data_IF_845256587295
#
_entry.id   IF_845256587295
#
_cell.length_a   1.000
_cell.length_b   1.000
_cell.length_c   1.000
_cell.angle_alpha   90.00
_cell.angle_beta   90.00
_cell.angle_gamma   90.00
#
_symmetry.space_group_name_H-M   'P 1'
#
loop_
_entity.id
_entity.type
_entity.pdbx_description
1 polymer ?
#
# COMPACT_ATOMS: atom_id res chain seq x y z
N UNK A 1 -10.79 16.71 -20.01
CA UNK A 1 -10.09 15.75 -20.99
C UNK A 1 -9.06 14.82 -20.31
N UNK A 2 -9.56 13.48 -19.82
CA UNK A 2 -8.73 12.78 -19.44
C UNK A 2 -7.23 12.68 -19.72
N UNK A 3 -6.65 12.67 -18.78
CA UNK A 3 -5.05 13.09 -18.51
C UNK A 3 -3.96 11.94 -18.79
N UNK A 4 -3.70 11.45 -19.99
CA UNK A 4 -2.41 10.51 -20.47
C UNK A 4 -1.10 11.14 -20.29
N UNK A 5 -0.61 10.42 -19.85
CA UNK A 5 1.23 10.75 -19.50
C UNK A 5 1.88 9.23 -19.99
N UNK A 6 2.54 9.00 -21.24
CA UNK A 6 3.46 7.98 -21.19
C UNK A 6 4.91 8.16 -20.43
N UNK A 7 5.25 7.22 -19.94
CA UNK A 7 6.69 7.15 -19.32
C UNK A 7 6.98 5.72 -19.09
N UNK A 8 8.16 6.19 -19.15
CA UNK A 8 9.28 4.93 -19.03
C UNK A 8 9.93 4.21 -17.48
N UNK A 9 9.71 2.82 -17.91
CA UNK A 9 10.17 2.61 -16.50
C UNK A 9 11.92 3.09 -16.28
N UNK A 10 11.97 3.57 -15.20
CA UNK A 10 13.42 3.58 -14.92
C UNK A 10 13.85 2.49 -14.36
N UNK A 11 13.87 1.85 -13.18
CA UNK A 11 14.09 0.39 -12.89
C UNK A 11 12.99 0.02 -11.99
N UNK A 12 13.36 -1.72 -12.21
CA UNK A 12 12.34 -2.09 -11.10
C UNK A 12 13.43 -3.82 -10.11
N UNK A 13 12.80 -2.90 -9.00
CA UNK A 13 13.69 -3.61 -8.27
C UNK A 13 12.90 -4.59 -7.31
N UNK A 14 13.07 -6.01 -7.54
CA UNK A 14 12.32 -6.72 -6.07
C UNK A 14 12.15 -6.38 -4.60
N UNK A 15 11.33 -6.52 -3.76
CA UNK A 15 11.05 -5.56 -2.56
C UNK A 15 11.12 -7.26 -1.92
N UNK A 16 10.25 -8.24 -1.96
CA UNK A 16 9.90 -9.59 -1.62
C UNK A 16 9.74 -10.17 -2.90
N UNK A 17 9.65 -11.98 -2.53
CA UNK A 17 9.08 -12.41 -3.37
C UNK A 17 8.39 -12.46 -4.43
N UNK A 18 7.69 -11.90 -4.25
CA UNK A 18 6.14 -11.77 -5.50
C UNK A 18 5.87 -10.42 -5.37
N UNK A 19 6.78 -9.10 -4.63
CA UNK A 19 6.48 -7.62 -4.87
C UNK A 19 7.68 -6.99 -5.01
N UNK A 20 7.40 -6.07 -6.62
CA UNK A 20 8.25 -5.52 -6.84
C UNK A 20 8.12 -3.95 -6.83
N UNK A 21 9.30 -2.75 -6.98
CA UNK A 21 9.24 -1.80 -6.67
C UNK A 21 9.58 -0.81 -8.35
N UNK A 22 7.99 -0.16 -9.06
CA UNK A 22 8.68 0.08 -10.23
C UNK A 22 9.39 1.40 -9.99
N UNK A 23 10.31 2.46 -10.64
CA UNK A 23 10.48 3.72 -10.31
C UNK A 23 9.81 4.24 -12.31
N UNK A 24 9.45 4.76 -12.31
CA UNK A 24 9.05 5.60 -13.91
C UNK A 24 9.48 6.93 -13.67
N UNK A 25 9.57 7.61 -15.03
CA UNK A 25 9.17 9.26 -15.13
C UNK A 25 8.17 9.51 -14.46
N UNK A 26 8.30 10.37 -14.31
CA UNK A 26 7.45 11.73 -13.19
C UNK A 26 7.33 12.73 -14.33
N UNK A 27 5.86 12.98 -15.14
CA UNK A 27 5.43 13.75 -15.98
C UNK A 27 5.82 15.78 -15.46
N UNK A 28 5.88 16.55 -15.87
CA UNK A 28 6.34 17.16 -15.51
C UNK A 28 4.27 18.09 -14.94
N UNK A 29 4.63 18.60 -13.77
CA UNK A 29 3.33 19.60 -13.05
C UNK A 29 2.52 17.89 -12.55
N UNK A 30 2.99 16.62 -12.49
CA UNK A 30 2.05 15.45 -12.30
C UNK A 30 2.26 15.25 -10.51
N UNK A 31 0.75 15.87 -9.23
CA UNK A 31 1.45 15.72 -8.69
C UNK A 31 0.26 15.17 -7.59
N UNK A 32 0.13 14.60 -6.66
CA UNK A 32 -0.57 13.35 -5.96
C UNK A 32 -1.10 13.68 -4.31
N UNK A 33 -1.57 13.39 -3.71
CA UNK A 33 -1.59 13.92 -2.32
C UNK A 33 -1.42 12.21 -1.77
N UNK A 34 -0.15 11.90 -1.00
CA UNK A 34 0.00 10.85 -0.21
C UNK A 34 -1.61 9.91 0.12
N UNK A 35 -1.18 8.48 -0.30
CA UNK A 35 -2.45 8.11 -0.64
C UNK A 35 -3.43 7.80 -1.58
N UNK A 36 -2.74 8.52 -2.73
CA UNK A 36 -3.83 8.94 -3.79
C UNK A 36 -3.29 7.92 -4.71
N UNK A 37 -3.97 7.31 -5.67
CA UNK A 37 -3.47 6.19 -7.19
C UNK A 37 -3.62 7.24 -8.18
N UNK A 38 -3.30 6.12 -9.46
CA UNK A 38 -3.56 6.51 -10.50
C UNK A 38 -4.16 5.07 -10.86
N UNK A 39 -4.86 5.34 -11.94
CA UNK A 39 -5.15 4.09 -12.88
C UNK A 39 -3.51 4.05 -14.01
N UNK A 40 -3.19 2.84 -13.92
CA UNK A 40 -1.51 2.35 -15.13
C UNK A 40 -2.30 1.38 -15.80
N UNK A 41 -2.05 1.35 -17.15
CA UNK A 41 -2.07 1.03 -18.64
C UNK A 41 -0.55 0.52 -18.93
N UNK A 42 -0.14 -0.74 -19.20
CA UNK A 42 0.83 -1.20 -20.27
C UNK A 42 0.66 -0.90 -21.73
N UNK A 43 1.68 0.14 -22.57
CA UNK A 43 1.96 0.80 -22.90
C UNK A 43 2.45 -0.20 -24.49
N UNK A 44 1.40 -1.20 -24.07
CA UNK A 44 1.82 -2.71 -25.10
C UNK A 44 0.75 -2.85 -26.10
N UNK A 45 0.58 -3.25 -27.06
CA UNK A 45 -0.32 -3.65 -28.07
C UNK A 45 -0.89 -5.05 -27.34
N UNK A 46 -2.38 -5.11 -27.01
CA UNK A 46 -3.34 -6.42 -25.92
C UNK A 46 -3.25 -5.61 -24.69
N UNK A 47 -2.78 -4.70 -24.24
CA UNK A 47 -3.09 -4.14 -22.81
C UNK A 47 -3.29 -2.91 -22.60
N UNK A 48 -3.59 -2.03 -23.65
CA UNK A 48 -3.88 -0.92 -23.49
C UNK A 48 -5.50 -0.51 -23.34
N UNK A 49 -6.32 -1.39 -23.24
CA UNK A 49 -7.49 -1.60 -22.96
C UNK A 49 -7.84 -1.62 -21.47
N UNK A 50 -6.71 -2.21 -20.75
CA UNK A 50 -6.83 -2.71 -19.42
C UNK A 50 -5.94 -1.41 -18.56
N UNK A 51 -6.39 -1.44 -17.69
CA UNK A 51 -6.63 -0.21 -16.10
C UNK A 51 -6.44 -0.68 -15.36
N UNK A 52 -5.25 -0.48 -14.37
CA UNK A 52 -5.46 -0.93 -13.15
C UNK A 52 -4.87 -0.36 -12.16
N UNK A 53 -5.78 0.16 -10.97
CA UNK A 53 -5.31 1.06 -10.34
C UNK A 53 -3.99 0.29 -8.87
N UNK A 54 -3.43 1.56 -9.32
CA UNK A 54 -1.94 1.71 -8.15
C UNK A 54 -1.71 2.57 -7.75
N UNK A 55 -1.85 2.73 -6.08
CA UNK A 55 -1.36 3.51 -5.46
C UNK A 55 0.30 4.02 -5.79
N UNK A 56 0.59 5.67 -5.58
CA UNK A 56 2.07 6.24 -5.26
C UNK A 56 2.66 5.90 -3.92
N UNK A 57 3.52 5.48 -4.30
CA UNK A 57 4.38 4.83 -3.33
C UNK A 57 5.64 5.93 -2.65
N UNK A 58 6.04 6.53 -3.87
CA UNK A 58 6.49 7.90 -4.10
C UNK A 58 6.23 9.01 -3.32
N UNK A 59 7.25 9.90 -3.15
CA UNK A 59 7.02 11.38 -2.34
C UNK A 59 6.82 12.17 -3.81
N UNK A 60 6.21 13.82 -3.81
CA UNK A 60 5.87 14.54 -4.79
C UNK A 60 7.35 15.86 -4.31
N UNK A 61 7.89 15.31 -3.70
CA UNK A 61 9.13 15.70 -3.99
C UNK A 61 10.82 15.03 -4.39
N UNK A 62 10.36 13.75 -5.23
CA UNK A 62 11.12 12.86 -5.77
C UNK A 62 11.13 13.41 -7.50
N UNK A 63 12.48 13.06 -8.02
CA UNK A 63 12.46 13.26 -9.73
C UNK A 63 11.69 12.32 -10.28
N UNK A 64 11.43 11.10 -9.37
CA UNK A 64 10.55 10.05 -9.83
C UNK A 64 9.31 9.57 -9.40
N UNK A 65 8.69 8.64 -10.18
CA UNK A 65 7.38 7.97 -9.49
C UNK A 65 7.71 6.77 -8.52
N UNK A 66 6.92 6.22 -7.53
CA UNK A 66 7.18 4.67 -7.63
C UNK A 66 5.52 3.65 -7.25
N UNK A 67 5.84 2.78 -7.52
CA UNK A 67 4.81 2.20 -7.35
C UNK A 67 5.41 0.67 -7.04
N UNK A 68 4.70 -0.04 -5.26
CA UNK A 68 5.06 -0.86 -4.91
C UNK A 68 4.14 -2.03 -5.18
N UNK A 69 4.29 -2.57 -6.03
CA UNK A 69 3.08 -3.76 -6.65
C UNK A 69 3.36 -5.21 -6.51
N UNK A 70 2.53 -5.75 -5.87
CA UNK A 70 2.79 -7.72 -5.99
C UNK A 70 2.05 -7.80 -6.91
N UNK A 71 2.95 -9.45 -7.52
CA UNK A 71 3.20 -9.60 -9.06
C UNK A 71 2.00 -11.00 -8.45
N UNK A 72 1.04 -11.36 -9.51
CA UNK A 72 0.30 -12.59 -9.33
C UNK A 72 0.34 -12.88 -10.64
N UNK A 73 1.15 -14.11 -10.56
CA UNK A 73 1.65 -15.39 -11.26
C UNK A 73 0.26 -16.06 -12.18
N UNK A 74 -0.59 -16.08 -11.05
CA UNK A 74 -1.90 -17.11 -11.43
C UNK A 74 -2.42 -17.29 -12.48
N UNK A 75 -2.74 -16.01 -13.30
CA UNK A 75 -3.71 -15.68 -14.40
C UNK A 75 -3.04 -14.90 -14.91
N UNK A 76 -3.25 -14.69 -16.76
CA UNK A 76 -2.68 -13.74 -17.39
C UNK A 76 -3.38 -12.27 -17.46
N UNK A 77 -3.42 -11.59 -15.78
CA UNK A 77 -3.90 -10.78 -15.40
C UNK A 77 -2.78 -9.13 -15.63
N UNK A 78 -2.76 -7.92 -15.24
CA UNK A 78 -1.81 -6.79 -15.63
C UNK A 78 -1.06 -7.33 -14.36
N UNK A 79 -0.57 -7.61 -13.43
CA UNK A 79 -0.08 -7.62 -12.72
C UNK A 79 1.31 -8.82 -13.10
N UNK A 80 0.67 -9.80 -13.64
CA UNK A 80 1.84 -10.64 -14.12
C UNK A 80 2.50 -10.18 -15.18
N UNK A 81 1.89 -9.50 -16.35
CA UNK A 81 2.89 -8.60 -17.10
C UNK A 81 3.06 -7.33 -16.48
N UNK A 82 3.11 -6.43 -15.80
CA UNK A 82 3.54 -5.78 -14.97
C UNK A 82 5.10 -6.62 -14.64
N UNK A 83 4.64 -7.72 -14.46
CA UNK A 83 6.00 -8.43 -13.39
C UNK A 83 7.07 -8.83 -14.67
N UNK A 84 6.94 -8.98 -15.10
CA UNK A 84 7.93 -9.48 -16.89
C UNK A 84 8.18 -7.96 -17.26
N UNK A 85 7.86 -6.78 -17.40
CA UNK A 85 8.73 -5.71 -17.62
C UNK A 85 10.18 -5.11 -17.09
N UNK A 86 10.87 -4.77 -18.00
CA UNK A 86 12.10 -4.15 -17.74
C UNK A 86 12.23 -1.99 -18.11
N UNK A 87 13.26 -1.86 -17.39
CA UNK A 87 13.77 -0.67 -17.41
C UNK A 87 13.67 -0.17 -19.25
N UNK A 88 12.90 0.57 -19.54
CA UNK A 88 12.89 1.45 -20.97
C UNK A 88 11.55 0.50 -21.69
N UNK A 89 10.58 0.35 -21.05
CA UNK A 89 9.52 -0.35 -21.01
C UNK A 89 8.68 0.72 -20.86
N UNK A 90 7.07 0.88 -21.75
CA UNK A 90 6.46 2.02 -21.40
C UNK A 90 5.09 1.62 -20.29
N UNK A 91 4.82 2.58 -19.47
CA UNK A 91 3.32 2.82 -18.78
C UNK A 91 2.87 3.79 -19.30
N UNK A 92 1.12 4.10 -19.42
CA UNK A 92 0.58 5.31 -19.75
C UNK A 92 -0.07 5.32 -18.15
N UNK A 93 0.48 6.45 -17.62
CA UNK A 93 -0.99 6.66 -16.16
C UNK A 93 -2.16 8.10 -16.84
N UNK A 94 -2.92 7.65 -16.01
CA UNK A 94 -3.93 8.49 -16.23
C UNK A 94 -4.32 9.30 -15.01
N UNK A 95 -5.44 9.86 -14.52
CA UNK A 95 -5.77 11.23 -13.87
C UNK A 95 -5.50 10.46 -12.39
N UNK A 96 -4.77 11.34 -11.77
CA UNK A 96 -4.67 10.82 -9.67
C UNK A 96 -6.08 11.15 -9.88
N UNK A 97 -6.65 10.01 -8.50
CA UNK A 97 -7.90 10.06 -8.31
C UNK A 97 -7.71 9.00 -6.55
N UNK A 98 -8.52 8.54 -5.97
CA UNK A 98 -8.59 7.57 -4.59
C UNK A 98 -8.37 8.65 -3.46
N UNK A 99 -8.16 7.79 -2.18
CA UNK A 99 -8.27 6.29 -2.12
C UNK A 99 -8.28 6.71 -0.60
N UNK A 100 -7.12 6.80 0.37
CA UNK A 100 -7.28 7.25 1.51
C UNK A 100 -6.52 8.36 1.84
N UNK A 101 -6.99 9.77 2.50
CA UNK A 101 -6.35 10.91 2.74
C UNK A 101 -6.49 10.65 4.27
N UNK A 102 -4.90 10.75 5.01
CA UNK A 102 -4.29 11.30 6.19
C UNK A 102 -5.08 11.90 7.01
N UNK A 103 -5.69 11.81 7.80
CA UNK A 103 -6.84 12.76 8.65
C UNK A 103 -6.72 13.57 10.12
N UNK A 104 -4.99 12.92 10.78
CA UNK A 104 -4.52 12.54 11.66
C UNK A 104 -4.17 11.45 11.84
N UNK A 105 -3.66 11.58 13.01
CA UNK A 105 -2.80 10.09 14.23
C UNK A 105 -3.75 9.33 14.07
N UNK A 106 -3.13 7.84 13.77
CA UNK A 106 -4.18 6.84 14.02
C UNK A 106 -3.83 5.37 13.80
N UNK A 107 -4.44 4.77 13.72
CA UNK A 107 -3.65 2.99 13.17
C UNK A 107 -4.61 2.49 12.01
N UNK A 108 -3.43 2.36 11.11
CA UNK A 108 -3.57 1.76 9.92
C UNK A 108 -3.46 0.59 10.27
N UNK A 109 -4.01 -0.24 9.29
CA UNK A 109 -4.33 -1.72 9.43
C UNK A 109 -4.38 -2.15 7.94
N UNK A 110 -3.40 -3.01 7.37
CA UNK A 110 -3.33 -3.53 6.35
C UNK A 110 -3.32 -4.82 6.36
N UNK A 111 -3.63 -5.81 4.79
CA UNK A 111 -3.80 -7.02 4.27
C UNK A 111 -2.77 -6.87 3.33
N UNK A 112 -1.20 -7.66 3.74
CA UNK A 112 -0.56 -7.97 2.13
C UNK A 112 -0.45 -6.68 1.46
N UNK A 113 -0.37 -6.85 0.42
CA UNK A 113 -0.45 -5.64 -0.83
C UNK A 113 -1.63 -3.86 0.15
N UNK A 114 -2.20 -4.80 0.78
CA UNK A 114 -3.30 -3.51 0.82
C UNK A 114 -2.52 -2.17 2.27
N UNK A 115 -0.86 -2.61 2.25
CA UNK A 115 0.31 -1.31 3.20
C UNK A 115 -0.06 -0.67 1.99
N UNK A 116 0.18 -0.78 0.58
CA UNK A 116 0.74 0.43 -0.25
C UNK A 116 -0.07 1.69 -0.39
N UNK A 117 -1.05 1.48 0.22
CA UNK A 117 -1.69 3.02 0.36
C UNK A 117 -1.26 4.05 1.41
N UNK A 118 -0.61 3.16 2.72
CA UNK A 118 0.03 3.87 3.41
C UNK A 118 1.44 4.37 3.40
N UNK A 119 2.04 3.86 1.96
CA UNK A 119 3.75 3.52 2.13
C UNK A 119 4.11 5.62 2.13
N UNK A 120 3.25 5.96 0.88
CA UNK A 120 3.75 7.77 0.37
C UNK A 120 2.95 8.59 1.80
N UNK A 121 2.22 7.87 2.78
CA UNK A 121 1.93 8.52 3.63
C UNK A 121 3.39 8.95 4.89
N UNK A 122 3.21 7.84 5.43
CA UNK A 122 4.19 7.30 6.45
C UNK A 122 5.56 7.56 5.87
N UNK A 123 5.91 7.66 4.40
CA UNK A 123 7.14 8.56 3.98
C UNK A 123 7.72 9.89 4.38
N UNK A 124 6.07 10.74 4.13
CA UNK A 124 5.92 12.06 4.21
C UNK A 124 5.97 12.60 5.63
N UNK A 125 5.19 11.44 6.49
CA UNK A 125 5.44 11.98 7.94
C UNK A 125 6.57 11.80 8.55
N UNK A 126 7.60 10.40 8.31
CA UNK A 126 8.59 11.01 8.49
C UNK A 126 9.69 11.98 8.00
N UNK A 127 9.46 12.48 6.96
CA UNK A 127 10.39 12.97 6.54
C UNK A 127 10.10 14.77 7.09
N UNK A 128 9.11 14.55 7.60
CA UNK A 128 8.58 16.10 7.73
C UNK A 128 8.78 15.74 9.75
N UNK A 129 8.90 14.71 10.50
CA UNK A 129 9.09 14.20 11.79
C UNK A 129 7.78 14.65 12.10
N UNK A 130 6.78 13.98 11.80
CA UNK A 130 5.44 14.37 12.24
C UNK A 130 4.91 12.46 12.40
N UNK A 131 5.72 11.62 12.46
CA UNK A 131 5.46 10.37 12.35
C UNK A 131 4.41 10.17 13.77
N UNK A 132 4.34 11.13 14.79
CA UNK A 132 3.80 10.94 16.52
C UNK A 132 3.24 10.14 16.66
N UNK A 133 1.82 9.43 17.04
CA UNK A 133 1.75 8.03 17.62
C UNK A 133 1.40 7.38 16.77
N UNK A 134 1.03 7.51 15.19
CA UNK A 134 0.60 6.66 14.42
C UNK A 134 1.18 4.98 14.40
N UNK A 135 0.08 4.05 14.31
CA UNK A 135 0.55 2.56 14.20
C UNK A 135 0.47 1.96 12.79
N UNK A 136 0.94 0.87 12.73
CA UNK A 136 0.65 -0.03 11.62
C UNK A 136 0.70 -1.05 12.33
N UNK A 137 -0.92 -2.01 11.82
CA UNK A 137 -1.20 -3.23 12.12
C UNK A 137 -0.81 -4.03 10.81
N UNK A 138 -0.12 -5.20 10.62
CA UNK A 138 0.05 -5.63 9.23
C UNK A 138 -0.51 -7.26 9.17
N UNK A 139 -1.19 -7.88 8.59
CA UNK A 139 -1.75 -9.16 8.69
C UNK A 139 -0.82 -9.61 7.23
N UNK A 140 0.10 -10.63 7.61
CA UNK A 140 0.64 -11.33 6.22
C UNK A 140 0.75 -12.89 6.30
N UNK A 141 1.09 -13.54 5.54
CA UNK A 141 1.22 -14.93 5.62
C UNK A 141 1.74 -15.36 6.09
N UNK A 142 3.69 -15.00 5.93
CA UNK A 142 4.28 -15.28 6.27
C UNK A 142 5.79 -14.03 6.78
N UNK A 143 6.44 -14.02 7.69
CA UNK A 143 7.85 -13.22 7.83
C UNK A 143 8.15 -12.75 5.87
N UNK A 144 8.62 -13.60 4.96
CA UNK A 144 8.72 -12.84 3.63
C UNK A 144 7.77 -12.38 2.94
N UNK A 145 7.16 -12.37 3.49
CA UNK A 145 5.75 -11.46 2.73
C UNK A 145 5.44 -9.82 3.44
N UNK A 146 6.29 -9.43 4.40
CA UNK A 146 6.06 -8.41 5.27
C UNK A 146 6.85 -7.18 3.73
N UNK A 147 6.32 -6.33 3.41
CA UNK A 147 6.57 -5.72 2.31
C UNK A 147 7.00 -4.42 3.25
N UNK A 148 8.77 -3.66 2.27
CA UNK A 148 9.28 -2.77 3.46
C UNK A 148 9.43 -2.78 4.62
N UNK A 149 9.88 -4.35 5.27
CA UNK A 149 9.96 -4.38 6.55
C UNK A 149 11.00 -3.55 7.00
N UNK A 150 12.24 -3.34 6.45
CA UNK A 150 12.77 -2.35 7.59
C UNK A 150 13.02 -0.92 7.22
N UNK A 151 12.15 -0.50 6.35
CA UNK A 151 11.66 1.02 6.00
C UNK A 151 10.70 1.31 7.01
N UNK A 152 9.61 0.64 7.57
CA UNK A 152 8.55 0.44 8.10
C UNK A 152 8.93 0.37 9.80
N UNK A 153 10.00 -0.80 9.58
CA UNK A 153 10.61 -0.57 10.90
C UNK A 153 11.59 0.68 11.37
N UNK A 154 11.90 1.68 10.06
CA UNK A 154 13.08 2.94 10.85
C UNK A 154 11.77 3.69 11.25
N UNK A 155 10.42 3.63 10.24
CA UNK A 155 10.02 4.87 10.70
C UNK A 155 9.08 4.87 12.08
N UNK A 156 8.51 3.78 12.32
CA UNK A 156 7.34 4.07 13.42
C UNK A 156 8.17 2.45 14.63
N UNK A 157 9.51 2.14 14.64
CA UNK A 157 9.76 0.96 16.18
C UNK A 157 8.86 0.02 15.95
N UNK A 158 8.33 -0.11 17.50
CA UNK A 158 7.50 -0.70 17.68
C UNK A 158 6.50 -0.62 17.05
N UNK A 159 5.98 0.74 16.71
CA UNK A 159 4.54 1.01 16.37
C UNK A 159 4.38 0.15 14.90
N UNK A 160 5.48 -0.82 14.51
CA UNK A 160 5.00 -1.11 13.08
C UNK A 160 5.16 -3.10 13.91
N UNK A 161 3.85 -3.34 13.90
CA UNK A 161 3.52 -4.72 14.52
C UNK A 161 2.62 -5.66 13.22
N UNK A 162 3.48 -6.68 13.13
CA UNK A 162 3.11 -7.65 12.01
C UNK A 162 2.36 -8.71 12.74
N UNK A 163 1.10 -9.47 12.16
CA UNK A 163 0.45 -11.22 12.88
C UNK A 163 1.13 -11.71 11.21
N UNK A 164 1.11 -12.83 11.28
CA UNK A 164 1.54 -14.05 10.82
C UNK A 164 0.70 -15.39 10.97
N UNK A 165 -0.09 -15.33 9.40
CA UNK A 165 -1.02 -16.49 9.39
C UNK A 165 -0.78 -17.84 9.05
N UNK A 166 0.11 -17.88 8.51
CA UNK A 166 0.77 -19.64 8.01
C UNK A 166 1.79 -19.95 9.11
N UNK A 167 2.55 -19.48 9.49
CA UNK A 167 3.39 -20.04 10.65
C UNK A 167 3.35 -19.46 11.95
N UNK A 168 4.51 -19.82 12.32
CA UNK A 168 4.75 -19.61 14.04
C UNK A 168 6.34 -18.70 14.38
N UNK A 169 6.74 -17.80 13.10
CA UNK A 169 7.99 -17.35 13.05
C UNK A 169 8.16 -16.41 14.68
N UNK A 170 9.28 -16.66 15.35
CA UNK A 170 9.07 -15.87 16.54
C UNK A 170 9.40 -14.35 16.35
N UNK A 171 8.61 -13.47 17.14
CA UNK A 171 9.14 -12.04 17.33
C UNK A 171 7.84 -10.98 16.20
N UNK A 172 6.96 -12.09 15.87
CA UNK A 172 5.56 -11.64 15.33
C UNK A 172 4.76 -12.23 16.12
N UNK A 173 3.13 -11.44 16.36
CA UNK A 173 1.83 -12.11 16.80
C UNK A 173 1.71 -12.97 15.94
N UNK A 174 0.36 -13.41 16.14
CA UNK A 174 -0.05 -14.74 15.27
C UNK A 174 -1.50 -14.88 14.87
N UNK A 175 -2.08 -15.08 14.09
CA UNK A 175 -3.58 -14.69 13.81
C UNK A 175 -4.11 -13.78 13.17
N UNK A 176 -5.42 -13.65 12.70
CA UNK A 176 -6.13 -12.90 12.28
C UNK A 176 -6.06 -11.58 12.85
N UNK A 177 -6.13 -10.53 12.06
CA UNK A 177 -6.84 -8.85 12.97
C UNK A 177 -8.18 -9.14 13.36
N UNK A 178 -8.65 -9.31 14.08
CA UNK A 178 -10.04 -9.49 14.82
C UNK A 178 -10.33 -8.73 16.07
N UNK A 179 -11.45 -9.00 16.52
CA UNK A 179 -12.06 -8.51 17.50
C UNK A 179 -11.11 -8.03 18.66
N UNK A 180 -10.76 -9.67 18.80
CA UNK A 180 -9.82 -9.77 20.19
C UNK A 180 -8.52 -9.20 20.22
N UNK A 181 -7.52 -9.61 18.86
CA UNK A 181 -6.38 -8.59 18.19
C UNK A 181 -6.60 -7.30 18.71
N UNK A 182 -8.04 -6.27 18.37
CA UNK A 182 -7.81 -5.17 18.35
C UNK A 182 -7.88 -4.42 19.42
N UNK A 183 -8.52 -5.09 20.35
CA UNK A 183 -8.98 -4.80 21.80
C UNK A 183 -7.58 -4.97 22.84
N UNK A 184 -6.89 -6.16 22.58
CA UNK A 184 -5.13 -5.75 23.16
C UNK A 184 -4.45 -5.20 22.36
N UNK A 185 -4.44 -4.98 21.18
CA UNK A 185 -3.26 -3.85 20.26
C UNK A 185 -3.82 -2.34 20.65
N UNK A 186 -5.19 -2.10 20.35
CA UNK A 186 -5.51 -0.64 20.88
C UNK A 186 -6.49 -0.28 21.97
N UNK A 187 -5.76 0.74 22.67
CA UNK A 187 -6.38 1.22 24.07
C UNK A 187 -7.74 2.34 24.07
N UNK A 188 -7.49 3.23 22.98
CA UNK A 188 -8.52 4.36 22.52
C UNK A 188 -9.10 3.94 20.73
N UNK A 189 -10.20 3.71 20.51
CA UNK A 189 -11.17 3.80 19.36
C UNK A 189 -12.17 5.21 19.24
N UNK A 190 -11.43 6.26 19.99
CA UNK A 190 -12.27 7.45 19.41
C UNK A 190 -10.51 8.15 18.58
N UNK A 191 -9.99 7.03 17.51
CA UNK A 191 -9.28 7.80 16.75
C UNK A 191 -9.70 7.33 15.36
N UNK A 192 -8.70 8.27 14.24
CA UNK A 192 -8.59 7.31 13.25
C UNK A 192 -8.24 5.71 12.69
N UNK A 193 -9.02 5.38 11.99
CA UNK A 193 -8.77 4.33 11.72
C UNK A 193 -8.49 4.20 10.13
N UNK A 194 -7.27 3.54 9.69
CA UNK A 194 -7.18 3.39 8.08
C UNK A 194 -6.79 2.11 7.42
N UNK A 195 -7.78 1.51 7.28
CA UNK A 195 -7.85 0.31 6.55
C UNK A 195 -8.12 -0.30 5.03
N UNK A 196 -6.71 -1.37 4.23
CA UNK A 196 -7.08 -1.39 3.50
C UNK A 196 -6.20 -2.94 3.31
N UNK A 197 -6.67 -3.61 2.13
CA UNK A 197 -6.64 -5.04 2.09
C UNK A 197 -7.79 -5.90 1.72
N UNK A 198 -7.72 -7.94 1.32
CA UNK A 198 -9.19 -8.22 1.05
C UNK A 198 -10.16 -8.21 1.34
N UNK A 199 -10.88 -7.61 0.32
CA UNK A 199 -12.69 -7.58 0.95
C UNK A 199 -13.07 -8.44 1.99
N UNK A 200 -12.42 -9.58 2.42
CA UNK A 200 -12.83 -10.20 3.51
C UNK A 200 -12.36 -10.19 4.97
N UNK A 201 -10.99 -9.44 4.45
CA UNK A 201 -10.62 -8.98 6.05
C UNK A 201 -10.78 -7.16 6.26
N UNK A 202 -11.25 -6.27 5.20
CA UNK A 202 -11.62 -5.00 5.12
C UNK A 202 -13.12 -5.45 6.11
N UNK A 203 -14.05 -6.06 5.60
CA UNK A 203 -15.47 -6.17 5.95
C UNK A 203 -15.25 -6.34 7.40
N UNK A 204 -14.33 -7.38 7.91
CA UNK A 204 -14.06 -8.16 9.29
C UNK A 204 -13.70 -7.29 10.45
N UNK A 205 -12.50 -6.38 10.20
CA UNK A 205 -12.15 -5.60 10.21
C UNK A 205 -12.81 -4.01 10.83
N UNK A 206 -13.66 -3.87 9.73
CA UNK A 206 -14.97 -2.95 10.21
C UNK A 206 -16.07 -2.92 11.12
N UNK A 207 -16.38 -4.57 10.95
CA UNK A 207 -16.89 -4.90 11.71
C UNK A 207 -16.94 -5.30 13.35
N UNK A 208 -15.52 -5.33 13.24
CA UNK A 208 -14.98 -5.43 14.49
C UNK A 208 -14.36 -3.41 15.12
N UNK A 209 -14.34 -3.43 14.52
CA UNK A 209 -14.02 -1.52 14.91
C UNK A 209 -15.50 -1.07 15.38
N UNK A 210 -16.06 -1.02 14.52
CA UNK A 210 -17.87 -0.86 14.84
C UNK A 210 -18.32 -1.12 16.33
N UNK A 211 -18.37 -2.64 16.44
CA UNK A 211 -18.31 -3.02 17.70
C UNK A 211 -17.67 -2.58 19.12
N UNK A 212 -16.50 -1.86 19.07
CA UNK A 212 -15.94 -1.48 19.44
C UNK A 212 -15.84 0.33 19.54
N UNK A 213 -16.67 0.79 19.24
CA UNK A 213 -16.95 1.61 18.69
C UNK A 213 -16.37 2.53 18.04
N UNK A 214 -15.51 2.55 17.44
CA UNK A 214 -14.18 2.86 16.19
C UNK A 214 -15.00 3.30 15.04
N UNK A 215 -14.52 3.87 14.15
CA UNK A 215 -14.60 4.23 12.38
C UNK A 215 -14.03 4.24 11.64
N UNK A 216 -14.06 2.88 10.61
CA UNK A 216 -12.94 3.29 10.03
C UNK A 216 -13.19 4.13 8.64
N UNK A 217 -11.74 4.59 8.14
CA UNK A 217 -11.71 5.54 6.84
C UNK A 217 -11.40 3.61 6.05
N UNK A 218 -12.18 3.45 4.76
CA UNK A 218 -11.39 2.13 4.02
C UNK A 218 -11.35 2.65 2.44
N UNK A 219 -10.47 2.39 2.22
CA UNK A 219 -10.16 2.01 0.67
C UNK A 219 -10.68 0.91 -0.08
N UNK A 220 -11.87 1.71 -1.26
CA UNK A 220 -11.89 0.82 -2.35
C UNK A 220 -10.86 1.16 -3.24
N UNK A 221 -10.12 0.17 -4.00
CA UNK A 221 -9.29 0.49 -5.31
C UNK A 221 -9.94 -0.26 -6.53
#
# INVERSE_FOLDING_TARGET
MEEKHIVKILSVEPDTHNVKRFRVEKPDGYTFIPGQATEVTINKEGWLDKRNPFTFTSLNTWDFLEFTIKIYDEHEEVTHQLGVLKPGDELILHDVWGAIQYKGEGTFIAGGAGVTPFIAIFRQLYQDGMIGANKLLCSNKTEADIILKDEFTDMLGRNFINTITDDHTPGYDHGRIDEAYLKDKIQDFNQDFYVCGPEPMIDSVQQALKNLGGSAITVEL
#
